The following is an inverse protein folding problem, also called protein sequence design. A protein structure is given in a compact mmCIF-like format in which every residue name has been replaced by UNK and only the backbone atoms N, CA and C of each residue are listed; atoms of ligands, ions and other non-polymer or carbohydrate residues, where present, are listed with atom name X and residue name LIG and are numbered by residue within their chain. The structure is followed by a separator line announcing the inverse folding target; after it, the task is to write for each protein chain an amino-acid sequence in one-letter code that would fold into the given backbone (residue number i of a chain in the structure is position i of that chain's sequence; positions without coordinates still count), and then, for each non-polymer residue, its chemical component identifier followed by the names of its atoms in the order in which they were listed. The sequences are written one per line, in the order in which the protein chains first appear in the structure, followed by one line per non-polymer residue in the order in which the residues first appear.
data_IF_636626967914
#
_entry.id   IF_636626967914
#
_cell.length_a   1.000
_cell.length_b   1.000
_cell.length_c   1.000
_cell.angle_alpha   90.00
_cell.angle_beta   90.00
_cell.angle_gamma   90.00
#
_symmetry.space_group_name_H-M   'P 1'
#
loop_
_entity.id
_entity.type
_entity.pdbx_description
1 polymer ?
#
# COMPACT_ATOMS: atom_id res chain seq x y z
N UNK A 1 49.96 26.11 -12.98
CA UNK A 1 48.77 26.23 -12.99
C UNK A 1 47.72 24.88 -12.65
N UNK A 2 47.54 24.60 -11.18
CA UNK A 2 46.92 23.58 -11.17
C UNK A 2 45.38 23.89 -11.60
N UNK A 3 44.89 22.96 -12.44
CA UNK A 3 43.36 23.02 -12.79
C UNK A 3 42.58 22.97 -11.82
N UNK A 4 41.59 23.76 -11.19
CA UNK A 4 40.18 23.56 -10.17
C UNK A 4 39.42 22.80 -11.00
N UNK A 5 39.31 21.49 -11.02
CA UNK A 5 38.56 20.46 -11.91
C UNK A 5 38.01 19.73 -11.20
N UNK A 6 37.93 20.16 -9.58
CA UNK A 6 37.26 19.36 -8.38
C UNK A 6 35.78 19.79 -8.07
N UNK A 7 35.38 21.31 -8.33
CA UNK A 7 34.66 21.85 -7.71
C UNK A 7 33.41 21.83 -8.54
N UNK A 8 33.49 21.99 -9.98
CA UNK A 8 32.53 21.70 -11.06
C UNK A 8 32.19 20.41 -10.73
N UNK A 9 32.88 19.31 -11.08
CA UNK A 9 32.00 18.23 -10.93
C UNK A 9 31.50 18.08 -9.45
N UNK A 10 31.62 18.34 -8.41
CA UNK A 10 31.22 18.30 -6.52
C UNK A 10 29.52 18.95 -7.33
N UNK A 11 30.08 20.09 -7.85
CA UNK A 11 28.21 21.05 -7.93
C UNK A 11 27.25 20.06 -9.13
N UNK A 12 27.67 19.78 -9.77
CA UNK A 12 27.25 18.65 -10.93
C UNK A 12 26.53 17.23 -10.24
N UNK A 13 27.77 16.50 -9.32
CA UNK A 13 27.11 15.64 -8.25
C UNK A 13 26.08 15.87 -7.28
N UNK A 14 25.84 17.07 -6.93
CA UNK A 14 24.88 17.66 -5.79
C UNK A 14 23.91 17.76 -6.58
N UNK A 15 23.56 18.34 -8.07
CA UNK A 15 22.63 17.94 -8.82
C UNK A 15 21.99 17.22 -8.91
N UNK A 16 22.46 15.92 -9.34
CA UNK A 16 22.26 15.15 -9.67
C UNK A 16 21.72 14.35 -8.31
N UNK A 17 22.06 14.40 -6.91
CA UNK A 17 21.68 13.84 -5.67
C UNK A 17 20.52 14.49 -5.31
N UNK A 18 20.36 15.58 -5.65
CA UNK A 18 19.02 16.62 -5.37
C UNK A 18 17.50 16.10 -6.44
N UNK A 19 18.30 15.77 -8.01
CA UNK A 19 17.09 15.26 -8.85
C UNK A 19 16.53 14.19 -8.21
N UNK A 20 17.68 13.00 -7.94
CA UNK A 20 17.14 11.61 -7.51
C UNK A 20 16.61 11.88 -6.36
N UNK A 21 16.71 12.89 -5.73
CA UNK A 21 15.71 12.70 -4.41
C UNK A 21 14.84 13.88 -4.58
N UNK A 22 14.33 14.12 -5.35
CA UNK A 22 13.24 14.96 -6.08
C UNK A 22 12.13 13.72 -6.68
N UNK A 23 13.06 12.81 -7.76
CA UNK A 23 12.23 11.97 -8.32
C UNK A 23 12.06 11.06 -7.05
N UNK A 24 12.79 10.24 -6.01
CA UNK A 24 11.90 9.62 -5.31
C UNK A 24 11.01 9.79 -4.26
N UNK A 25 11.13 11.48 -4.00
CA UNK A 25 9.90 11.87 -2.92
C UNK A 25 8.82 12.22 -3.74
N UNK A 26 8.54 12.53 -5.00
CA UNK A 26 7.68 12.46 -5.44
C UNK A 26 7.02 11.23 -6.59
N UNK A 27 7.57 10.65 -6.39
CA UNK A 27 7.35 8.78 -7.34
C UNK A 27 5.91 8.56 -7.60
N UNK A 28 5.07 8.67 -5.94
CA UNK A 28 4.18 8.55 -5.69
C UNK A 28 2.87 9.20 -6.67
N UNK A 29 2.99 10.62 -6.37
CA UNK A 29 2.67 11.90 -7.17
C UNK A 29 2.68 11.43 -8.85
N UNK A 30 3.77 11.37 -9.13
CA UNK A 30 3.78 10.84 -10.72
C UNK A 30 2.94 9.78 -10.94
N UNK A 31 3.27 8.82 -10.23
CA UNK A 31 2.63 7.66 -10.73
C UNK A 31 1.19 7.34 -10.61
N UNK A 32 0.49 8.40 -9.91
CA UNK A 32 -1.10 8.87 -9.31
C UNK A 32 -1.62 9.50 -10.44
N UNK A 33 -0.72 10.55 -11.07
CA UNK A 33 -1.17 11.37 -12.05
C UNK A 33 -1.91 10.57 -12.93
N UNK A 34 -1.32 10.21 -13.79
CA UNK A 34 -1.98 8.79 -15.27
C UNK A 34 -2.95 8.09 -14.96
N UNK A 35 -3.14 7.70 -13.49
CA UNK A 35 -3.95 7.25 -13.11
C UNK A 35 -5.90 7.22 -13.18
N UNK A 36 -6.46 6.70 -13.69
CA UNK A 36 -7.75 7.06 -13.89
C UNK A 36 -8.97 6.32 -13.19
N UNK A 37 -9.46 6.55 -12.28
CA UNK A 37 -10.57 5.59 -11.59
C UNK A 37 -12.04 5.84 -12.31
N UNK A 38 -11.84 4.55 -12.91
CA UNK A 38 -13.25 4.51 -13.60
C UNK A 38 -13.82 2.99 -13.04
N UNK A 39 -15.57 3.53 -13.39
CA UNK A 39 -16.64 2.94 -13.09
C UNK A 39 -16.58 2.23 -11.39
N UNK A 40 -16.76 1.05 -11.07
CA UNK A 40 -16.89 0.28 -9.54
C UNK A 40 -15.79 0.77 -8.63
N UNK A 41 -14.55 0.82 -9.29
CA UNK A 41 -13.47 1.36 -8.68
C UNK A 41 -13.37 2.47 -7.77
N UNK A 42 -14.07 3.75 -8.82
CA UNK A 42 -14.41 5.29 -8.35
C UNK A 42 -15.34 5.78 -7.41
N UNK A 43 -16.69 4.45 -7.53
CA UNK A 43 -17.46 4.70 -6.72
C UNK A 43 -16.54 4.12 -4.99
N UNK A 44 -16.17 2.91 -5.21
CA UNK A 44 -15.45 2.50 -4.03
C UNK A 44 -14.43 4.06 -3.17
N UNK A 45 -13.67 4.17 -4.19
CA UNK A 45 -12.83 5.46 -3.53
C UNK A 45 -13.10 6.15 -2.99
N UNK A 46 -14.25 6.67 -3.52
CA UNK A 46 -14.86 7.97 -2.86
C UNK A 46 -15.98 7.87 -1.79
N UNK A 47 -16.42 6.19 -1.89
CA UNK A 47 -17.11 5.96 -0.20
C UNK A 47 -16.24 5.99 0.80
N UNK A 48 -14.98 5.46 0.53
CA UNK A 48 -13.93 5.57 2.00
C UNK A 48 -13.32 6.53 2.15
N UNK A 49 -13.53 8.13 1.55
CA UNK A 49 -13.40 9.00 2.19
C UNK A 49 -11.55 9.07 2.32
N UNK A 50 -10.88 8.39 1.49
CA UNK A 50 -9.29 9.27 2.07
C UNK A 50 -9.02 10.09 1.98
N UNK A 51 -8.08 10.47 2.74
CA UNK A 51 -7.07 11.51 2.84
C UNK A 51 -6.18 12.02 1.54
N UNK A 52 -6.22 13.10 1.23
CA UNK A 52 -5.35 13.76 0.22
C UNK A 52 -4.23 12.39 -0.47
N UNK A 53 -3.53 12.01 1.08
CA UNK A 53 -2.20 11.61 0.97
C UNK A 53 -2.65 10.10 0.61
N UNK A 54 -3.24 9.07 0.98
CA UNK A 54 -3.91 7.96 1.37
C UNK A 54 -4.43 7.76 -0.39
N UNK A 55 -5.08 8.72 -0.66
CA UNK A 55 -5.52 8.80 -2.15
C UNK A 55 -4.62 8.83 -3.34
N UNK A 56 -3.49 9.60 -3.22
CA UNK A 56 -2.49 9.26 -3.66
C UNK A 56 -1.65 8.06 -3.73
N UNK A 57 -1.57 7.21 -2.64
CA UNK A 57 -0.83 6.28 -2.47
C UNK A 57 -1.96 5.31 -3.09
N UNK A 58 -2.95 5.09 -3.08
CA UNK A 58 -4.08 4.05 -3.60
C UNK A 58 -3.65 4.76 -5.10
N UNK A 59 -3.79 5.47 -5.78
CA UNK A 59 -3.56 5.59 -7.25
C UNK A 59 -2.50 5.27 -7.59
N UNK A 60 -1.30 5.96 -7.09
CA UNK A 60 0.08 5.13 -7.69
C UNK A 60 0.60 3.86 -7.71
N UNK A 61 -0.13 2.95 -6.61
CA UNK A 61 -0.54 1.62 -6.78
C UNK A 61 -1.46 0.68 -7.93
N UNK A 62 -1.91 2.13 -8.76
CA UNK A 62 -2.85 1.06 -10.00
C UNK A 62 -3.66 0.36 -9.27
N UNK A 63 -4.57 0.76 -8.65
CA UNK A 63 -5.77 -0.75 -7.73
C UNK A 63 -6.60 -1.69 -8.99
N UNK A 64 -6.67 -2.78 -8.63
CA UNK A 64 -7.60 -3.73 -9.51
C UNK A 64 -8.49 -4.23 -9.53
N UNK A 65 -9.92 -4.13 -9.79
CA UNK A 65 -10.63 -4.73 -9.45
C UNK A 65 -11.28 -6.17 -10.20
N UNK A 66 -10.62 -7.61 -9.82
CA UNK A 66 -10.32 -8.58 -10.53
C UNK A 66 -11.18 -9.27 -10.26
N UNK A 67 -12.08 -10.36 -11.06
CA UNK A 67 -13.16 -11.11 -11.37
C UNK A 67 -12.24 -12.70 -10.67
N UNK A 68 -12.83 -13.68 -10.30
CA UNK A 68 -12.47 -14.75 -9.19
C UNK A 68 -11.31 -15.48 -10.25
N UNK A 69 -11.31 -15.52 -11.36
CA UNK A 69 -10.35 -16.51 -11.92
C UNK A 69 -9.05 -15.65 -12.19
N UNK A 70 -9.27 -14.17 -12.82
CA UNK A 70 -7.76 -13.66 -12.64
C UNK A 70 -7.22 -13.16 -11.70
N UNK A 71 -8.11 -13.37 -10.59
CA UNK A 71 -7.56 -12.85 -8.79
C UNK A 71 -6.92 -14.44 -8.46
N UNK A 72 -7.39 -15.41 -8.43
CA UNK A 72 -6.81 -16.50 -8.16
C UNK A 72 -5.45 -16.97 -8.99
N UNK A 73 -5.44 -16.78 -10.24
CA UNK A 73 -3.86 -16.29 -10.77
C UNK A 73 -3.20 -15.90 -10.35
N UNK A 74 -3.57 -14.53 -10.61
CA UNK A 74 -2.40 -13.36 -9.18
C UNK A 74 -2.51 -13.51 -8.34
N UNK A 75 -3.06 -14.02 -7.36
CA UNK A 75 -3.12 -14.34 -5.86
C UNK A 75 -2.26 -15.84 -5.55
N UNK A 76 -1.37 -16.23 -5.29
CA UNK A 76 -0.82 -17.31 -5.11
C UNK A 76 -0.64 -17.98 -3.54
N UNK A 77 -1.82 -17.71 -3.09
CA UNK A 77 -1.45 -17.97 -2.03
C UNK A 77 -1.87 -19.65 -1.73
N UNK A 78 -1.18 -19.94 -1.01
CA UNK A 78 -1.25 -21.45 -0.78
C UNK A 78 -1.98 -22.21 -0.08
N UNK A 79 -2.40 -21.23 0.94
CA UNK A 79 -3.82 -21.71 2.22
C UNK A 79 -4.80 -21.52 1.52
N UNK A 80 -5.55 -23.19 1.85
CA UNK A 80 -7.13 -23.39 1.56
C UNK A 80 -8.04 -22.74 2.35
N UNK A 81 -7.51 -22.15 3.96
CA UNK A 81 -8.14 -21.94 4.93
C UNK A 81 -8.36 -20.67 4.91
N UNK A 82 -7.93 -19.40 4.24
CA UNK A 82 -8.30 -17.62 4.29
C UNK A 82 -8.84 -17.15 3.35
N UNK A 83 -9.98 -16.56 3.24
CA UNK A 83 -10.37 -16.11 2.16
C UNK A 83 -9.58 -14.91 1.66
N UNK A 84 -8.49 -14.79 1.10
CA UNK A 84 -7.98 -13.58 0.51
C UNK A 84 -9.24 -13.08 -0.51
N UNK A 85 -9.50 -11.56 -0.04
CA UNK A 85 -9.92 -10.87 -0.99
C UNK A 85 -9.35 -9.94 -1.14
N UNK A 86 -8.24 -8.96 -1.01
CA UNK A 86 -7.47 -8.86 -1.99
C UNK A 86 -6.16 -8.61 -1.18
N UNK A 87 -5.06 -8.22 -1.84
CA UNK A 87 -3.92 -8.29 -2.00
C UNK A 87 -2.65 -7.24 -2.50
N UNK A 88 -1.94 -6.78 -1.66
CA UNK A 88 -1.17 -5.02 -2.47
C UNK A 88 0.46 -6.40 -2.79
N UNK A 89 0.99 -6.00 -3.86
CA UNK A 89 1.70 -6.51 -4.25
C UNK A 89 2.89 -5.63 -4.14
N UNK A 90 4.03 -5.84 -3.39
CA UNK A 90 5.18 -5.23 -3.33
C UNK A 90 6.41 -4.86 -4.20
N UNK A 91 6.55 -5.88 -4.64
CA UNK A 91 7.03 -5.88 -6.02
C UNK A 91 7.41 -5.54 -7.07
N UNK A 92 5.99 -4.98 -6.98
CA UNK A 92 5.28 -4.61 -8.19
C UNK A 92 4.21 -3.03 -8.37
N UNK A 93 4.60 -2.81 -6.57
CA UNK A 93 3.76 -2.08 -6.29
C UNK A 93 2.15 -2.23 -6.61
N UNK A 94 1.24 -2.52 -6.81
CA UNK A 94 0.64 -3.15 -7.70
C UNK A 94 -1.02 -3.40 -6.00
N UNK A 95 -1.95 -3.42 -6.25
CA UNK A 95 -3.06 -3.38 -5.11
C UNK A 95 -3.92 -4.08 -6.29
N UNK A 96 -4.48 -5.65 -5.40
CA UNK A 96 -5.20 -6.32 -6.41
C UNK A 96 -6.73 -6.55 -5.54
N UNK A 97 -8.00 -5.83 -5.53
CA UNK A 97 -9.14 -6.67 -5.09
C UNK A 97 -9.97 -7.29 -5.86
N UNK A 98 -10.46 -8.61 -5.09
CA UNK A 98 -11.75 -8.96 -5.92
C UNK A 98 -13.13 -8.74 -5.71
N UNK A 99 -13.39 -8.68 -6.69
CA UNK A 99 -14.55 -7.75 -7.29
C UNK A 99 -15.53 -9.01 -6.33
N UNK A 100 -15.82 -8.88 -5.60
CA UNK A 100 -16.93 -9.52 -4.80
C UNK A 100 -18.46 -8.44 -4.86
N UNK A 101 -19.31 -9.14 -5.68
CA UNK A 101 -20.72 -8.70 -5.63
C UNK A 101 -21.26 -9.39 -5.24
N UNK A 102 -21.61 -9.29 -3.76
CA UNK A 102 -22.42 -10.14 -2.78
C UNK A 102 -23.37 -9.11 -2.05
N UNK A 103 -24.89 -9.09 -1.90
CA UNK A 103 -25.93 -8.55 -0.94
C UNK A 103 -25.31 -9.00 -0.01
N UNK A 104 -25.28 -9.79 0.37
CA UNK A 104 -25.12 -10.39 2.09
C UNK A 104 -23.77 -9.62 2.53
N UNK A 105 -22.67 -9.18 1.77
CA UNK A 105 -21.19 -8.16 2.21
C UNK A 105 -21.28 -7.18 1.77
N UNK A 106 -22.37 -6.05 2.25
CA UNK A 106 -22.27 -4.61 1.96
C UNK A 106 -20.51 -4.32 2.08
N UNK A 107 -20.22 -3.34 1.81
CA UNK A 107 -18.65 -2.36 1.85
C UNK A 107 -17.49 -3.52 1.88
N UNK A 108 -17.52 -4.64 1.88
CA UNK A 108 -16.58 -6.15 1.69
C UNK A 108 -15.15 -5.15 0.41
N UNK A 109 -15.80 -4.55 -0.27
CA UNK A 109 -14.60 -4.28 -1.39
C UNK A 109 -13.61 -2.85 -1.01
N UNK A 110 -15.03 -2.15 -0.58
CA UNK A 110 -14.13 -0.88 0.11
C UNK A 110 -13.29 -1.15 1.51
N UNK A 111 -13.67 -2.33 2.53
CA UNK A 111 -12.84 -2.36 3.77
C UNK A 111 -11.79 -2.93 3.46
N UNK A 112 -11.66 -3.81 2.20
CA UNK A 112 -10.55 -4.80 1.49
C UNK A 112 -9.66 -3.50 0.75
N UNK A 113 -10.20 -2.75 0.04
CA UNK A 113 -9.24 -1.93 -0.54
C UNK A 113 -8.31 -0.83 -0.15
N UNK A 114 -9.45 -0.28 1.33
CA UNK A 114 -8.78 0.00 2.51
C UNK A 114 -7.39 -0.14 3.19
N UNK A 115 -8.10 -2.00 3.73
CA UNK A 115 -6.97 -2.41 4.05
C UNK A 115 -5.66 -2.66 3.27
N UNK A 116 -5.44 -3.19 2.00
CA UNK A 116 -4.46 -3.16 1.14
C UNK A 116 -3.54 -1.52 0.85
N UNK A 117 -4.44 -0.36 1.01
CA UNK A 117 -3.85 0.19 1.20
C UNK A 117 -3.06 0.74 1.93
N UNK A 118 -3.21 0.40 3.15
CA UNK A 118 -2.77 0.50 4.50
C UNK A 118 -1.18 -0.24 4.32
N UNK A 119 -1.36 -1.77 3.75
CA UNK A 119 0.00 -2.05 2.93
C UNK A 119 0.25 -1.74 2.32
N UNK A 120 0.66 -0.68 1.03
CA UNK A 120 0.92 -0.11 0.31
C UNK A 120 1.74 1.18 1.29
N UNK A 121 0.71 2.02 2.13
CA UNK A 121 1.54 3.28 2.92
C UNK A 121 2.40 2.58 4.16
N UNK A 122 1.96 1.46 4.43
CA UNK A 122 3.38 0.68 5.15
C UNK A 122 4.93 0.44 4.36
N UNK A 123 4.33 0.04 3.15
CA UNK A 123 6.06 -0.29 2.36
C UNK A 123 6.49 1.01 2.70
N UNK A 124 6.23 2.22 2.27
CA UNK A 124 6.47 3.95 2.40
C UNK A 124 7.29 4.22 3.08
N UNK A 125 6.80 3.25 4.49
CA UNK A 125 7.55 4.40 5.79
C UNK A 125 9.18 3.87 5.45
N UNK A 126 9.89 4.70 6.25
CA UNK A 126 11.25 4.56 6.29
C UNK A 126 11.66 3.69 7.74
N UNK A 127 12.55 2.70 7.45
CA UNK A 127 12.99 1.83 8.52
C UNK A 127 12.35 2.65 9.96
N UNK A 128 12.73 3.31 10.16
CA UNK A 128 12.79 4.10 11.44
C UNK A 128 11.56 4.27 11.82
N UNK A 129 10.30 5.04 11.39
CA UNK A 129 8.95 5.18 10.76
C UNK A 129 8.21 3.76 11.44
N UNK A 130 8.12 2.78 10.56
CA UNK A 130 8.44 1.19 10.44
C UNK A 130 8.10 1.07 11.74
N UNK A 131 9.74 0.95 12.80
CA UNK A 131 10.18 0.70 14.14
C UNK A 131 9.13 1.56 15.28
N UNK A 132 8.58 2.56 15.11
CA UNK A 132 8.10 3.24 15.57
C UNK A 132 6.58 2.80 15.48
N UNK A 133 6.20 3.41 14.47
CA UNK A 133 4.85 1.92 14.23
C UNK A 133 4.38 1.07 14.70
N UNK A 134 5.01 0.08 14.26
CA UNK A 134 5.15 -1.64 15.05
C UNK A 134 5.41 -1.79 16.65
N UNK A 135 5.59 -0.43 16.88
CA UNK A 135 5.91 -0.67 18.71
C UNK A 135 4.73 0.10 19.02
N UNK A 136 4.23 0.68 18.46
CA UNK A 136 2.96 1.52 19.07
C UNK A 136 1.50 0.30 18.45
N UNK A 137 1.40 -0.15 17.40
CA UNK A 137 0.98 -1.50 17.22
C UNK A 137 0.73 -2.51 17.94
N UNK A 138 2.25 -2.56 18.73
CA UNK A 138 2.57 -3.79 19.29
C UNK A 138 1.86 -3.21 21.02
N UNK A 139 1.70 -2.00 21.12
CA UNK A 139 1.49 -1.79 22.32
C UNK A 139 -0.31 -1.78 22.64
N UNK A 140 -0.51 -1.02 21.55
CA UNK A 140 -2.28 -1.61 21.10
C UNK A 140 -2.70 -3.15 21.57
N UNK A 141 -2.21 -3.99 21.08
CA UNK A 141 -2.01 -5.21 20.62
C UNK A 141 -2.31 -6.42 22.31
N UNK A 142 -1.19 -5.64 22.94
CA UNK A 142 -1.02 -5.47 24.27
C UNK A 142 -2.23 -5.69 25.23
N UNK A 143 -2.81 -4.77 24.77
CA UNK A 143 -4.01 -3.78 26.01
C UNK A 143 -5.52 -4.38 25.13
N UNK A 144 -5.36 -5.11 24.51
CA UNK A 144 -6.31 -5.68 23.75
C UNK A 144 -7.22 -7.05 24.59
N UNK A 145 -8.29 -7.27 25.42
CA UNK A 145 -8.53 -8.25 25.87
C UNK A 145 -7.94 -9.42 25.56
N UNK A 146 -7.96 -10.29 26.49
CA UNK A 146 -7.93 -11.76 25.99
C UNK A 146 -8.72 -12.61 24.84
N UNK A 147 -10.01 -12.39 25.57
CA UNK A 147 -10.83 -12.77 24.48
C UNK A 147 -11.56 -12.42 23.68
N UNK A 148 -10.70 -10.94 23.20
CA UNK A 148 -11.28 -10.32 22.24
C UNK A 148 -11.03 -11.53 20.75
N UNK A 149 -12.15 -10.97 19.63
CA UNK A 149 -11.76 -11.62 18.54
C UNK A 149 -10.78 -10.77 17.54
N UNK A 150 -10.21 -9.91 17.48
CA UNK A 150 -9.31 -9.21 16.97
C UNK A 150 -8.05 -9.86 17.47
N UNK A 151 -7.95 -10.00 18.86
CA UNK A 151 -6.91 -11.06 19.38
C UNK A 151 -6.60 -12.36 18.44
N UNK A 152 -7.54 -12.86 18.69
CA UNK A 152 -7.95 -14.24 17.71
C UNK A 152 -7.74 -14.26 16.28
N UNK A 153 -8.14 -13.47 15.50
CA UNK A 153 -7.80 -13.08 13.91
C UNK A 153 -6.43 -13.08 14.20
N UNK A 154 -5.65 -12.11 15.03
CA UNK A 154 -4.16 -12.06 14.37
C UNK A 154 -3.27 -13.14 14.61
N UNK A 155 -3.80 -13.80 15.90
CA UNK A 155 -2.82 -15.27 16.06
C UNK A 155 -2.86 -16.45 14.70
N UNK A 156 -4.09 -16.10 13.88
CA UNK A 156 -4.14 -17.00 12.86
C UNK A 156 -3.26 -15.92 11.44
N UNK A 157 -2.88 -15.21 11.73
CA UNK A 157 -1.73 -14.39 10.66
C UNK A 157 -0.36 -15.27 11.08
N UNK A 158 0.51 -16.00 10.07
CA UNK A 158 1.74 -16.12 9.57
C UNK A 158 2.80 -15.27 10.50
N UNK A 159 3.42 -15.47 11.49
CA UNK A 159 4.19 -14.89 11.89
C UNK A 159 5.51 -14.08 10.81
N UNK A 160 5.41 -12.92 10.86
CA UNK A 160 6.40 -12.57 9.57
C UNK A 160 7.48 -12.08 9.74
#
# INVERSE_FOLDING_TARGET
MKQKRGFGSFLIWLVIVAILFFAYSYRDEFKARDFILTGDLSEIVSSIKLTGRADTILRATHPELQQKDAFNESCHSHSQEVYVLGWYREDQDRLYVYNVNSKDLPGVREVTTAHEMLHAAYHRLYFWEKADLDKELKQVYDQLPQDSELRTSMQSYPAS
#
